data_IF_768034360174
#
_entry.id   IF_768034360174
#
_cell.length_a   1.000
_cell.length_b   1.000
_cell.length_c   1.000
_cell.angle_alpha   90.00
_cell.angle_beta   90.00
_cell.angle_gamma   90.00
#
_symmetry.space_group_name_H-M   'P 1'
#
loop_
_entity.id
_entity.type
_entity.pdbx_description
1 polymer ?
#
# COMPACT_ATOMS: atom_id res chain seq x y z
N UNK A 1 8.64 6.48 -11.23
CA UNK A 1 8.42 5.33 -10.39
C UNK A 1 9.10 6.00 -8.77
N UNK A 2 8.26 6.16 -8.49
CA UNK A 2 8.51 6.82 -6.85
C UNK A 2 8.15 5.80 -5.48
N UNK A 3 7.95 4.38 -5.92
CA UNK A 3 8.25 3.62 -4.68
C UNK A 3 8.80 3.97 -3.85
N UNK A 4 8.71 4.33 -2.57
CA UNK A 4 10.09 4.43 -1.63
C UNK A 4 10.73 3.63 -1.15
N UNK A 5 11.00 2.20 -2.31
CA UNK A 5 11.86 2.19 -1.98
C UNK A 5 12.97 2.82 -2.19
N UNK A 6 13.90 3.15 -1.37
CA UNK A 6 15.02 3.63 -1.48
C UNK A 6 16.04 3.25 -2.65
N UNK A 7 15.81 4.13 -3.55
CA UNK A 7 16.70 3.53 -5.04
C UNK A 7 17.27 5.30 -4.99
N UNK A 8 17.64 6.02 -4.32
CA UNK A 8 18.75 7.30 -4.02
C UNK A 8 19.69 6.68 -4.36
N UNK A 9 20.28 6.42 -5.58
CA UNK A 9 21.61 6.48 -5.64
C UNK A 9 22.66 7.49 -4.92
N UNK A 10 23.50 6.67 -4.33
CA UNK A 10 24.19 8.17 -3.73
C UNK A 10 25.15 8.48 -4.87
N UNK A 11 25.32 9.40 -5.23
CA UNK A 11 25.48 10.35 -5.46
C UNK A 11 25.16 12.03 -4.96
N UNK A 12 26.23 12.76 -4.17
CA UNK A 12 25.78 13.96 -4.22
C UNK A 12 26.37 14.00 -2.40
N UNK A 13 27.38 14.70 -2.35
CA UNK A 13 27.35 15.05 -0.73
C UNK A 13 26.86 15.85 -0.53
N UNK A 14 25.74 15.87 0.65
CA UNK A 14 26.41 16.93 1.69
C UNK A 14 25.09 16.44 3.12
N UNK A 15 26.14 16.45 4.25
CA UNK A 15 26.17 15.93 5.27
C UNK A 15 24.80 16.18 6.07
N UNK A 16 24.27 15.27 6.54
CA UNK A 16 24.04 15.64 8.39
C UNK A 16 23.87 14.35 8.97
N UNK A 17 24.71 13.40 9.93
CA UNK A 17 24.91 12.71 11.13
C UNK A 17 23.96 11.74 10.89
N UNK A 18 24.10 10.58 11.17
CA UNK A 18 25.08 9.67 11.82
C UNK A 18 25.24 8.70 11.32
N UNK A 19 26.82 7.98 10.98
CA UNK A 19 26.98 6.84 10.76
C UNK A 19 28.00 6.57 12.06
N UNK A 20 27.92 5.56 12.31
CA UNK A 20 29.18 4.59 12.71
C UNK A 20 29.48 3.18 12.39
N UNK A 21 30.50 3.48 11.25
CA UNK A 21 31.44 1.88 10.72
C UNK A 21 31.52 1.04 11.83
N UNK A 22 31.44 -0.58 11.80
CA UNK A 22 31.81 -1.38 11.76
C UNK A 22 31.18 -2.28 11.75
N UNK A 23 31.83 -3.34 10.58
CA UNK A 23 31.53 -4.58 10.73
C UNK A 23 31.38 -5.80 12.07
N UNK A 24 30.54 -6.67 11.28
CA UNK A 24 29.95 -7.73 12.86
C UNK A 24 31.45 -8.02 13.49
N UNK A 25 31.31 -8.50 14.78
CA UNK A 25 31.46 -9.32 15.58
C UNK A 25 30.71 -10.20 16.20
N UNK A 26 30.62 -11.42 16.41
CA UNK A 26 29.49 -12.08 17.11
C UNK A 26 29.79 -11.56 18.58
N UNK A 27 28.47 -11.25 19.08
CA UNK A 27 28.11 -10.88 20.44
C UNK A 27 26.89 -10.84 20.50
N UNK A 28 26.33 -11.42 21.79
CA UNK A 28 24.80 -11.77 22.22
C UNK A 28 23.56 -10.62 22.13
N UNK A 29 22.70 -11.43 21.55
CA UNK A 29 21.72 -9.98 21.60
C UNK A 29 21.14 -9.50 23.06
N UNK A 30 21.87 -8.29 22.79
CA UNK A 30 21.17 -7.12 24.31
C UNK A 30 20.01 -6.80 23.69
N UNK A 31 18.84 -7.34 23.90
CA UNK A 31 17.20 -7.14 23.71
C UNK A 31 17.70 -5.78 24.66
N UNK A 32 16.48 -4.95 24.41
CA UNK A 32 16.14 -3.62 25.68
C UNK A 32 16.54 -2.16 25.77
N UNK A 33 15.63 -1.48 25.55
CA UNK A 33 16.25 0.04 26.11
C UNK A 33 16.68 1.44 24.91
N UNK A 34 16.77 1.35 23.57
CA UNK A 34 16.78 2.73 22.90
C UNK A 34 15.50 2.91 22.02
N UNK A 35 14.43 2.71 21.81
CA UNK A 35 13.39 3.10 21.22
C UNK A 35 12.48 3.79 21.94
N UNK A 36 13.33 5.29 22.45
CA UNK A 36 12.66 6.10 22.91
C UNK A 36 11.83 6.35 21.84
N UNK A 37 10.37 6.41 22.19
CA UNK A 37 9.23 7.06 21.31
C UNK A 37 9.39 8.48 21.46
N UNK A 38 10.59 8.92 20.48
CA UNK A 38 10.73 10.45 20.16
C UNK A 38 9.70 10.65 19.18
N UNK A 39 8.28 11.59 19.66
CA UNK A 39 7.36 11.80 18.94
C UNK A 39 8.07 13.17 18.04
N UNK A 40 8.63 12.75 16.97
CA UNK A 40 8.96 14.07 16.01
C UNK A 40 8.06 14.66 15.88
N UNK A 41 7.90 15.73 16.17
CA UNK A 41 6.80 17.17 15.31
C UNK A 41 7.08 17.36 13.99
N UNK A 42 6.31 17.39 13.04
CA UNK A 42 6.69 17.97 12.01
C UNK A 42 5.14 19.06 11.66
N UNK A 43 6.04 20.73 11.27
CA UNK A 43 4.60 21.65 10.56
C UNK A 43 4.92 21.14 9.61
N UNK A 44 3.30 20.99 9.17
CA UNK A 44 2.49 21.01 7.65
C UNK A 44 1.55 22.21 7.72
N UNK A 45 1.62 23.44 6.93
CA UNK A 45 0.89 24.69 6.77
C UNK A 45 0.01 24.73 8.36
N UNK A 46 1.12 25.35 9.26
CA UNK A 46 0.73 25.74 10.82
C UNK A 46 0.22 24.71 11.39
N UNK A 47 0.09 23.42 11.42
CA UNK A 47 -0.56 22.05 12.12
C UNK A 47 0.50 21.35 12.31
N UNK A 48 0.83 21.33 13.57
CA UNK A 48 1.97 19.84 14.14
C UNK A 48 1.34 18.54 13.99
N UNK A 49 2.20 17.97 13.57
CA UNK A 49 1.56 16.27 13.23
C UNK A 49 2.56 15.48 13.71
N UNK A 50 2.65 14.31 14.75
CA UNK A 50 3.35 13.44 14.83
C UNK A 50 4.04 12.26 14.06
N UNK A 51 4.95 12.30 13.77
CA UNK A 51 5.59 11.45 13.40
C UNK A 51 6.18 10.25 13.64
N UNK A 52 5.82 9.01 13.59
CA UNK A 52 6.40 7.72 13.82
C UNK A 52 7.33 7.02 13.09
N UNK A 53 8.25 6.68 14.08
CA UNK A 53 9.22 6.26 13.16
C UNK A 53 9.14 5.03 12.59
N UNK A 54 9.63 4.13 11.33
CA UNK A 54 9.58 2.59 11.23
C UNK A 54 10.98 1.91 11.47
N UNK A 55 10.97 0.78 12.04
CA UNK A 55 12.05 0.19 12.64
C UNK A 55 12.38 -0.88 11.29
N UNK A 56 11.67 -0.95 10.70
CA UNK A 56 12.43 -2.22 9.62
C UNK A 56 12.58 -1.17 8.50
N UNK A 57 11.95 -0.26 8.20
CA UNK A 57 12.42 0.57 6.77
C UNK A 57 13.42 1.53 7.57
N UNK A 58 13.73 1.81 8.54
CA UNK A 58 14.80 2.57 9.69
C UNK A 58 14.47 3.57 9.07
N UNK A 59 13.12 4.48 8.72
CA UNK A 59 13.14 5.74 8.09
C UNK A 59 11.91 6.23 9.36
N UNK A 60 11.35 7.86 9.43
CA UNK A 60 10.55 9.08 9.93
C UNK A 60 9.55 8.48 8.72
N UNK A 61 8.28 7.58 9.25
CA UNK A 61 7.49 7.56 7.94
C UNK A 61 6.56 9.11 8.07
N UNK A 62 6.40 9.78 6.86
CA UNK A 62 5.74 10.93 6.43
C UNK A 62 4.28 11.04 7.17
N UNK A 63 3.32 11.90 7.29
CA UNK A 63 2.05 11.64 8.14
C UNK A 63 1.20 10.98 6.75
N UNK A 64 0.38 9.59 7.40
CA UNK A 64 -0.40 8.97 6.47
C UNK A 64 0.42 7.78 6.03
N UNK A 65 1.52 7.57 6.14
CA UNK A 65 2.21 6.39 5.72
C UNK A 65 2.21 5.50 6.57
N UNK A 66 2.38 4.45 5.91
CA UNK A 66 2.16 3.05 6.36
C UNK A 66 3.21 2.31 6.47
N UNK A 67 3.47 0.98 6.96
CA UNK A 67 4.56 -0.14 6.53
C UNK A 67 3.84 -1.09 6.63
N UNK A 68 4.01 -1.31 5.43
CA UNK A 68 3.28 -2.88 5.36
C UNK A 68 4.30 -4.23 5.14
N UNK A 69 3.79 -4.65 5.99
CA UNK A 69 4.75 -6.60 6.75
C UNK A 69 5.03 -7.91 5.51
N UNK A 70 4.12 -7.40 4.46
CA UNK A 70 3.62 -8.57 3.72
C UNK A 70 4.88 -7.88 2.63
N UNK A 71 4.77 -6.65 1.80
CA UNK A 71 5.04 -6.11 0.99
C UNK A 71 6.79 -5.75 1.60
N UNK A 72 6.94 -5.49 2.80
CA UNK A 72 8.50 -4.74 3.43
C UNK A 72 8.76 -3.66 3.08
N UNK A 73 7.91 -3.13 2.84
CA UNK A 73 7.86 -1.22 2.20
C UNK A 73 6.96 -0.26 3.11
N UNK A 74 7.11 0.59 3.74
CA UNK A 74 6.94 1.98 3.61
C UNK A 74 6.01 2.53 2.60
N UNK A 75 4.58 2.82 2.83
CA UNK A 75 3.69 3.32 1.45
C UNK A 75 3.23 4.38 1.66
N UNK A 76 3.43 5.80 0.74
CA UNK A 76 2.70 6.33 1.43
C UNK A 76 1.05 6.94 0.92
N UNK A 77 0.14 7.00 2.20
CA UNK A 77 -0.83 7.27 2.03
C UNK A 77 -1.37 5.56 2.09
N UNK A 78 -1.03 5.12 2.70
CA UNK A 78 -0.97 3.56 2.82
C UNK A 78 -2.47 3.18 3.62
N UNK A 79 -3.36 2.70 2.37
CA UNK A 79 -4.65 2.10 2.35
C UNK A 79 -5.03 0.51 2.91
N UNK A 80 -4.49 0.08 2.33
CA UNK A 80 -4.34 -1.55 2.52
C UNK A 80 -3.42 -2.11 1.61
N UNK A 81 -2.72 -3.56 2.02
CA UNK A 81 -2.28 -4.63 1.10
C UNK A 81 -3.61 -5.73 0.40
N UNK A 82 -3.80 -5.36 -1.22
CA UNK A 82 -4.52 -5.91 -2.07
C UNK A 82 -4.14 -7.28 -2.48
N UNK A 83 -4.73 -8.92 -1.47
CA UNK A 83 -4.51 -9.48 -1.95
C UNK A 83 -4.49 -9.95 -3.34
N UNK A 84 -5.94 -9.70 -4.03
CA UNK A 84 -6.11 -10.11 -5.52
C UNK A 84 -5.30 -9.90 -6.17
N UNK A 85 -4.38 -7.85 -6.25
CA UNK A 85 -3.94 -7.36 -6.84
C UNK A 85 -2.64 -7.79 -6.60
N UNK A 86 -2.20 -8.44 -5.22
CA UNK A 86 -0.85 -8.70 -4.99
C UNK A 86 -0.06 -7.64 -4.32
N UNK A 87 -0.25 -6.52 -4.70
CA UNK A 87 0.47 -5.06 -3.94
C UNK A 87 -0.22 -4.40 -3.31
N UNK A 88 0.09 -3.12 -2.60
CA UNK A 88 -0.07 -2.41 -1.92
C UNK A 88 -0.89 -0.86 -2.46
N UNK A 89 -2.09 -0.63 -1.66
CA UNK A 89 -2.65 0.38 -2.04
C UNK A 89 -2.01 1.48 -1.42
N UNK A 90 -1.90 2.64 -2.19
CA UNK A 90 -1.61 4.05 -1.50
C UNK A 90 -1.89 4.86 -2.59
N UNK A 91 -0.95 5.79 -2.36
CA UNK A 91 -1.50 7.24 -3.19
C UNK A 91 -0.93 7.45 -4.30
N UNK A 92 -0.09 6.28 -5.12
CA UNK A 92 0.41 6.66 -6.44
C UNK A 92 -0.42 5.06 -7.37
N UNK A 93 -1.36 4.41 -6.65
CA UNK A 93 -2.06 3.74 -7.52
C UNK A 93 -3.32 3.69 -6.99
N UNK A 94 -4.08 4.25 -6.19
CA UNK A 94 -5.46 4.35 -5.30
C UNK A 94 -6.24 4.74 -6.84
N UNK A 95 -6.03 5.51 -7.57
CA UNK A 95 -6.95 5.51 -8.68
C UNK A 95 -7.33 5.00 -9.69
N UNK A 96 -6.11 4.61 -10.10
CA UNK A 96 -6.04 3.04 -11.01
C UNK A 96 -6.99 1.84 -10.37
N UNK A 97 -6.69 2.07 -9.09
CA UNK A 97 -7.54 0.53 -8.01
C UNK A 97 -8.47 1.30 -8.29
N UNK A 98 -8.96 2.23 -7.92
CA UNK A 98 -10.54 2.58 -8.29
C UNK A 98 -11.31 2.57 -9.51
N UNK A 99 -10.64 3.34 -10.58
CA UNK A 99 -11.08 2.76 -11.36
C UNK A 99 -11.31 1.60 -12.03
N UNK A 100 -10.22 0.55 -11.58
CA UNK A 100 -10.67 -1.15 -11.30
C UNK A 100 -11.74 -1.78 -11.03
N UNK A 101 -11.55 -1.19 -9.58
CA UNK A 101 -12.91 -1.89 -9.20
C UNK A 101 -14.32 -1.16 -9.99
N UNK A 102 -14.38 0.05 -10.31
CA UNK A 102 -15.78 0.68 -10.98
C UNK A 102 -15.84 -0.36 -12.71
N UNK A 103 -14.71 -0.46 -12.94
CA UNK A 103 -14.53 -1.22 -14.07
C UNK A 103 -15.39 -2.81 -13.75
N UNK A 104 -14.67 -3.14 -12.52
CA UNK A 104 -15.44 -4.71 -12.14
C UNK A 104 -16.89 -4.94 -11.90
N UNK A 105 -17.43 -3.67 -11.06
CA UNK A 105 -18.78 -3.60 -11.03
C UNK A 105 -19.69 -3.17 -12.71
N UNK A 106 -19.55 -2.58 -13.17
CA UNK A 106 -19.72 -2.27 -14.83
C UNK A 106 -19.79 -3.79 -15.58
N UNK A 107 -18.79 -4.08 -15.07
CA UNK A 107 -18.62 -5.67 -16.30
C UNK A 107 -19.53 -7.02 -15.57
N UNK A 108 -19.66 -7.22 -14.38
CA UNK A 108 -20.35 -7.70 -13.17
C UNK A 108 -21.93 -7.18 -14.06
N UNK A 109 -22.30 -5.88 -13.38
CA UNK A 109 -24.00 -5.90 -13.92
C UNK A 109 -24.18 -6.03 -15.56
N UNK A 110 -23.13 -5.75 -16.59
CA UNK A 110 -23.06 -6.57 -18.18
C UNK A 110 -23.57 -7.64 -18.06
N UNK A 111 -22.14 -8.15 -17.56
CA UNK A 111 -22.67 -10.45 -17.96
C UNK A 111 -23.88 -10.33 -17.04
N UNK A 112 -24.33 -10.20 -15.84
CA UNK A 112 -25.34 -10.01 -15.17
C UNK A 112 -27.02 -9.91 -16.51
N UNK A 113 -26.52 -8.73 -17.12
CA UNK A 113 -27.72 -8.35 -17.67
C UNK A 113 -27.90 -8.97 -18.78
N UNK A 114 -26.76 -9.76 -19.80
CA UNK A 114 -26.73 -10.84 -20.92
C UNK A 114 -27.69 -12.05 -20.39
N UNK A 115 -27.05 -12.41 -19.05
CA UNK A 115 -27.59 -13.97 -18.79
C UNK A 115 -28.49 -14.03 -18.46
N UNK A 116 -29.29 -12.79 -17.60
CA UNK A 116 -30.57 -12.54 -17.44
C UNK A 116 -31.34 -12.21 -18.97
N UNK A 117 -31.10 -12.04 -19.85
CA UNK A 117 -31.46 -11.96 -20.92
C UNK A 117 -31.90 -13.65 -21.91
N UNK A 118 -30.55 -13.83 -22.03
CA UNK A 118 -30.16 -15.54 -22.19
C UNK A 118 -31.38 -16.52 -21.43
N UNK A 119 -31.50 -16.53 -20.25
CA UNK A 119 -32.38 -16.99 -19.60
C UNK A 119 -33.46 -16.99 -19.68
N UNK A 120 -34.20 -15.45 -19.63
CA UNK A 120 -35.77 -15.35 -19.92
C UNK A 120 -36.05 -16.03 -21.48
N UNK A 121 -35.35 -15.79 -22.36
CA UNK A 121 -35.51 -16.32 -23.64
C UNK A 121 -35.36 -17.64 -23.91
N UNK A 122 -34.88 -18.43 -22.90
CA UNK A 122 -34.68 -20.03 -22.83
C UNK A 122 -35.93 -20.54 -22.50
N UNK A 123 -36.35 -19.91 -21.51
CA UNK A 123 -37.54 -19.97 -20.60
C UNK A 123 -38.89 -19.97 -21.43
N UNK A 124 -39.32 -18.78 -22.42
CA UNK A 124 -40.02 -18.51 -23.44
C UNK A 124 -40.16 -19.88 -24.71
N UNK A 125 -39.08 -20.24 -24.46
CA UNK A 125 -38.67 -21.15 -25.97
C UNK A 125 -38.97 -22.71 -25.03
N UNK A 126 -38.59 -22.71 -23.86
CA UNK A 126 -39.63 -24.14 -22.92
C UNK A 126 -40.82 -24.42 -23.33
N UNK A 127 -41.59 -23.03 -22.42
CA UNK A 127 -43.02 -23.16 -22.10
C UNK A 127 -43.27 -23.02 -23.17
N UNK A 128 -43.33 -21.89 -24.68
CA UNK A 128 -43.85 -22.43 -25.82
C UNK A 128 -43.96 -23.31 -26.43
N UNK A 129 -43.07 -24.60 -26.19
CA UNK A 129 -43.75 -25.63 -27.30
C UNK A 129 -44.77 -26.55 -26.69
N UNK A 130 -45.77 -26.69 -27.73
CA UNK A 130 -46.98 -27.39 -27.53
C UNK A 130 -46.03 -28.89 -27.59
N UNK A 131 -46.71 -29.69 -26.49
CA UNK A 131 -46.76 -31.15 -25.90
C UNK A 131 -46.99 -31.92 -27.16
#
# INVERSE_FOLDING_TARGET
>A
MLILRCRLSCIGHRRLAVRPSCWCTSGSVRHERWVRSDKRKIAICGRSYDQKFCATCRLWRPPRAGHCSRCDNCVLRFDHHCFWVGNCIGARNYRQFFMFILGLQVYSLFVLFFSVITFSAFLTVEIGKPL
#
